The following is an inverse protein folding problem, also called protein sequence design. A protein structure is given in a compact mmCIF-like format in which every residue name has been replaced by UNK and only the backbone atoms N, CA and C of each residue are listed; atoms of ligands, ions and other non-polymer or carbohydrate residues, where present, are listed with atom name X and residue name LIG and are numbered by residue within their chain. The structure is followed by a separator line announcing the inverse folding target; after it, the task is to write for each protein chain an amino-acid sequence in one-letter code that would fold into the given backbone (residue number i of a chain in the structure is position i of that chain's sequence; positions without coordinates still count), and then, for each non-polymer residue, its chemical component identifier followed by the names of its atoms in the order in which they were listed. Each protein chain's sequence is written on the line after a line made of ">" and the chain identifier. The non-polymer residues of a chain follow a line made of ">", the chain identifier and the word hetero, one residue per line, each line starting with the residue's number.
data_IF_008621129955
#
_entry.id   IF_008621129955
#
_cell.length_a   1.000
_cell.length_b   1.000
_cell.length_c   1.000
_cell.angle_alpha   90.00
_cell.angle_beta   90.00
_cell.angle_gamma   90.00
#
_symmetry.space_group_name_H-M   'P 1'
#
loop_
_entity.id
_entity.type
_entity.pdbx_description
1 polymer ?
#
# COMPACT_ATOMS: atom_id res chain seq x y z
N UNK A 1 -3.95 -14.64 6.68
CA UNK A 1 -2.32 -13.97 6.48
C UNK A 1 -1.35 -14.94 5.49
N UNK A 2 -1.42 -16.08 5.58
CA UNK A 2 -0.71 -17.11 3.96
C UNK A 2 -1.04 -17.04 3.24
N UNK A 3 -2.40 -16.81 2.65
CA UNK A 3 -3.32 -16.75 1.51
C UNK A 3 -2.47 -16.04 0.39
N UNK A 4 -2.25 -14.35 1.20
CA UNK A 4 -1.74 -13.16 0.77
C UNK A 4 -0.19 -13.26 0.78
N UNK A 5 0.45 -14.41 0.83
CA UNK A 5 1.95 -14.65 0.88
C UNK A 5 2.71 -14.79 -0.60
N UNK A 6 3.37 -14.02 -0.91
CA UNK A 6 3.61 -14.53 -2.30
C UNK A 6 5.34 -13.94 -2.20
N UNK A 7 5.81 -15.47 -2.95
CA UNK A 7 7.71 -15.01 -2.94
C UNK A 7 7.76 -13.94 -3.65
N UNK A 8 9.04 -13.77 -3.52
CA UNK A 8 9.81 -12.41 -3.97
C UNK A 8 11.13 -12.91 -4.73
N UNK A 9 11.82 -12.13 -5.89
CA UNK A 9 13.11 -12.75 -6.36
C UNK A 9 13.87 -11.50 -6.46
N UNK A 10 14.90 -11.63 -6.14
CA UNK A 10 15.88 -10.36 -6.13
C UNK A 10 15.90 -10.27 -7.65
N UNK A 11 16.64 -8.87 -8.08
CA UNK A 11 16.84 -8.28 -9.43
C UNK A 11 18.38 -8.40 -9.42
N UNK A 12 18.85 -8.72 -10.97
CA UNK A 12 20.23 -8.95 -11.25
C UNK A 12 20.79 -7.49 -11.40
N UNK A 13 19.61 -6.55 -12.22
CA UNK A 13 19.97 -5.47 -12.17
C UNK A 13 18.51 -4.18 -11.66
N UNK A 14 19.04 -3.98 -10.20
CA UNK A 14 18.33 -2.98 -9.34
C UNK A 14 17.13 -1.41 -11.07
N UNK A 15 18.35 -1.21 -11.71
CA UNK A 15 17.78 -0.21 -12.08
C UNK A 15 17.18 -0.49 -13.37
N UNK A 16 17.00 -1.98 -13.51
CA UNK A 16 15.81 -2.48 -14.49
C UNK A 16 14.76 -2.76 -13.95
N UNK A 17 14.42 -2.84 -12.82
CA UNK A 17 13.43 -3.27 -11.99
C UNK A 17 12.35 -1.67 -12.69
N UNK A 18 10.39 -2.59 -12.82
CA UNK A 18 9.63 -1.73 -13.25
C UNK A 18 8.38 -2.34 -12.73
N UNK A 19 7.55 -1.53 -12.12
CA UNK A 19 6.49 -1.93 -11.35
C UNK A 19 5.42 -1.53 -12.59
N UNK A 20 4.29 -2.29 -12.90
CA UNK A 20 3.24 -2.29 -13.22
C UNK A 20 1.93 -2.28 -12.19
N UNK A 21 0.93 -1.62 -12.58
CA UNK A 21 -0.29 -1.41 -11.43
C UNK A 21 -1.41 -1.46 -12.67
N UNK A 22 -2.32 -3.25 -12.73
CA UNK A 22 -3.33 -3.19 -13.06
C UNK A 22 -4.28 -3.08 -12.04
N UNK A 23 -5.57 -1.86 -12.54
CA UNK A 23 -6.38 -1.42 -11.71
C UNK A 23 -7.45 -2.71 -11.72
N UNK A 24 -8.12 -2.75 -12.87
CA UNK A 24 -9.15 -3.51 -13.35
C UNK A 24 -9.02 -5.06 -12.37
N UNK A 25 -7.71 -5.86 -11.93
CA UNK A 25 -7.76 -6.90 -11.54
C UNK A 25 -7.13 -6.45 -9.77
N UNK A 26 -6.65 -5.34 -9.90
CA UNK A 26 -5.97 -4.85 -8.53
C UNK A 26 -5.26 -5.32 -7.76
N UNK A 27 -3.63 -5.65 -9.08
CA UNK A 27 -2.72 -6.48 -8.86
C UNK A 27 -1.55 -5.27 -9.40
N UNK A 28 -0.28 -5.38 -8.38
CA UNK A 28 0.68 -4.99 -9.12
C UNK A 28 2.10 -6.49 -9.51
N UNK A 29 2.37 -6.02 -10.32
CA UNK A 29 3.70 -6.33 -10.89
C UNK A 29 5.03 -5.66 -10.72
N UNK A 30 6.07 -6.50 -10.57
CA UNK A 30 7.28 -6.28 -10.35
C UNK A 30 8.21 -6.67 -11.30
N UNK A 31 8.40 -6.29 -12.05
CA UNK A 31 9.66 -6.97 -13.34
C UNK A 31 10.93 -6.34 -13.48
N UNK A 32 11.77 -7.68 -14.26
CA UNK A 32 12.71 -7.14 -14.61
C UNK A 32 13.78 -7.37 -16.19
N UNK A 33 12.93 -6.72 -16.92
CA UNK A 33 12.96 -7.66 -18.09
C UNK A 33 11.32 -8.56 -18.38
N UNK A 34 11.90 -9.58 -18.65
CA UNK A 34 10.84 -11.20 -19.12
C UNK A 34 10.99 -11.45 -17.44
N UNK A 35 11.86 -11.17 -16.32
CA UNK A 35 11.69 -11.57 -14.94
C UNK A 35 10.30 -10.83 -14.07
N UNK A 36 9.67 -12.30 -13.59
CA UNK A 36 8.71 -11.64 -13.07
C UNK A 36 8.88 -11.91 -11.62
N UNK A 37 9.47 -10.49 -10.96
CA UNK A 37 10.27 -10.57 -9.58
C UNK A 37 9.01 -10.48 -8.12
N UNK A 38 7.84 -10.25 -8.29
CA UNK A 38 6.68 -10.35 -7.39
C UNK A 38 5.42 -9.58 -8.48
N UNK A 39 4.57 -10.52 -7.69
CA UNK A 39 3.16 -10.34 -7.90
C UNK A 39 1.90 -10.35 -6.95
N UNK A 40 1.35 -9.25 -6.85
CA UNK A 40 0.51 -9.08 -5.63
C UNK A 40 -0.62 -8.68 -5.77
N UNK A 41 -1.63 -8.78 -5.25
CA UNK A 41 -2.84 -8.35 -5.14
C UNK A 41 -2.75 -6.92 -3.80
N UNK A 42 -3.38 -5.90 -4.41
CA UNK A 42 -3.40 -5.00 -3.79
C UNK A 42 -5.27 -4.43 -3.85
N UNK A 43 -5.15 -3.45 -3.04
CA UNK A 43 -6.67 -2.67 -2.94
C UNK A 43 -6.21 -1.04 -3.68
N UNK A 44 -6.96 -0.79 -4.81
CA UNK A 44 -6.61 0.58 -5.22
C UNK A 44 -7.65 1.59 -4.77
N UNK A 45 -8.02 2.52 -5.36
CA UNK A 45 -8.86 3.62 -5.19
C UNK A 45 -10.41 3.13 -5.53
N UNK A 46 -11.50 3.68 -4.71
CA UNK A 46 -12.65 3.52 -4.91
C UNK A 46 -13.30 4.65 -5.96
N UNK A 47 -14.33 4.46 -6.51
CA UNK A 47 -14.96 5.08 -7.34
C UNK A 47 -14.80 6.50 -7.37
N UNK A 48 -15.14 6.76 -6.06
CA UNK A 48 -14.97 8.45 -5.58
C UNK A 48 -13.56 9.39 -5.91
N UNK A 49 -13.15 8.65 -5.32
CA UNK A 49 -11.11 9.06 -5.57
C UNK A 49 -9.93 7.54 -5.82
N UNK A 50 -10.82 7.26 -7.48
CA UNK A 50 -9.22 6.66 -8.02
C UNK A 50 -8.23 6.58 -8.23
N UNK A 51 -7.12 5.66 -7.97
CA UNK A 51 -5.97 6.03 -8.04
C UNK A 51 -5.67 6.56 -9.45
N UNK A 52 -4.68 7.44 -9.97
CA UNK A 52 -4.44 7.59 -11.31
C UNK A 52 -3.68 7.15 -12.00
N UNK A 53 -4.63 7.12 -13.61
CA UNK A 53 -3.32 6.07 -14.49
C UNK A 53 -2.81 7.10 -14.74
N UNK A 54 -1.22 6.44 -15.79
CA UNK A 54 -0.63 7.61 -16.29
C UNK A 54 1.19 6.62 -16.01
N UNK A 55 2.16 7.10 -16.14
CA UNK A 55 3.19 6.44 -15.85
C UNK A 55 4.08 7.63 -15.21
N UNK A 56 4.29 6.93 -14.00
CA UNK A 56 4.93 7.65 -12.56
C UNK A 56 6.75 7.59 -12.76
N UNK A 57 7.35 7.71 -11.68
CA UNK A 57 8.40 7.34 -10.94
C UNK A 57 8.58 7.02 -9.35
N UNK A 58 8.79 6.30 -8.84
CA UNK A 58 8.91 6.29 -7.39
C UNK A 58 9.95 7.25 -6.91
N UNK A 59 9.47 8.20 -6.36
CA UNK A 59 9.94 9.76 -5.68
C UNK A 59 10.51 9.64 -3.91
N UNK A 60 9.99 9.23 -3.46
CA UNK A 60 10.02 9.16 -2.19
C UNK A 60 10.06 7.68 -1.86
N UNK A 61 10.72 7.27 -0.98
CA UNK A 61 10.60 6.26 0.18
C UNK A 61 10.64 6.15 1.53
N UNK A 62 10.02 6.03 2.39
CA UNK A 62 9.48 6.00 3.63
C UNK A 62 9.33 4.65 4.61
N UNK A 63 10.01 4.46 5.36
CA UNK A 63 9.66 2.99 5.71
C UNK A 63 8.44 3.30 6.96
N UNK A 64 8.26 4.29 7.59
CA UNK A 64 7.37 4.63 8.45
C UNK A 64 7.05 6.05 8.81
N UNK A 65 6.04 6.05 7.93
CA UNK A 65 5.35 7.32 7.35
C UNK A 65 4.09 7.40 8.24
N UNK A 66 3.14 8.60 8.65
CA UNK A 66 2.34 8.56 8.56
C UNK A 66 1.23 10.31 7.73
N UNK A 67 0.18 9.78 7.95
CA UNK A 67 -0.34 10.91 6.36
C UNK A 67 -0.52 12.40 7.91
N UNK A 68 -0.12 13.37 6.51
CA UNK A 68 -0.43 14.31 7.48
C UNK A 68 -2.57 15.13 7.35
N UNK A 69 -3.35 14.40 6.96
CA UNK A 69 -4.40 15.05 6.46
C UNK A 69 -5.11 13.81 6.90
N UNK A 70 -5.42 12.67 6.95
CA UNK A 70 -6.17 11.64 7.52
C UNK A 70 -5.55 11.25 8.52
N UNK A 71 -6.36 10.53 9.79
CA UNK A 71 -5.82 10.01 11.17
C UNK A 71 -6.87 10.39 11.73
N UNK A 72 -6.48 10.03 13.55
CA UNK A 72 -7.13 10.35 14.15
C UNK A 72 -7.26 11.55 15.18
N UNK A 73 -8.61 11.66 15.43
CA UNK A 73 -8.33 12.73 16.62
C UNK A 73 -8.77 12.07 17.79
N UNK A 74 -7.88 12.29 19.51
CA UNK A 74 -8.22 11.91 20.11
C UNK A 74 -8.08 12.91 21.33
N UNK A 75 -8.81 12.68 22.50
CA UNK A 75 -9.34 13.54 23.76
C UNK A 75 -9.23 12.20 24.60
N UNK A 76 -8.34 12.05 25.60
CA UNK A 76 -8.52 11.13 26.91
C UNK A 76 -8.65 9.75 26.14
N UNK A 77 -9.82 8.77 26.49
CA UNK A 77 -9.95 7.48 25.80
C UNK A 77 -10.72 7.76 23.98
N UNK A 78 -11.40 8.49 23.78
CA UNK A 78 -12.25 9.39 22.98
C UNK A 78 -11.14 9.27 21.14
N UNK A 79 -11.30 8.25 20.74
CA UNK A 79 -11.11 8.02 19.10
C UNK A 79 -12.02 8.56 18.08
N UNK A 80 -11.51 9.49 17.56
CA UNK A 80 -12.51 9.25 15.77
C UNK A 80 -11.53 9.54 14.72
N UNK A 81 -11.47 8.85 13.62
CA UNK A 81 -11.43 8.93 12.70
C UNK A 81 -11.82 10.08 11.73
N UNK A 82 -11.10 11.08 11.46
CA UNK A 82 -11.27 11.92 10.58
C UNK A 82 -10.43 12.70 9.89
N UNK A 83 -10.83 13.69 8.81
CA UNK A 83 -9.49 14.44 8.52
C UNK A 83 -8.99 15.74 9.82
N UNK A 84 -7.46 15.69 9.26
CA UNK A 84 -6.89 16.70 10.59
C UNK A 84 -8.10 18.09 10.48
N UNK A 85 -8.24 18.77 9.35
CA UNK A 85 -9.31 19.89 9.19
C UNK A 85 -10.55 19.62 10.16
N UNK A 86 -11.10 18.48 9.99
CA UNK A 86 -12.05 18.23 10.63
C UNK A 86 -11.78 17.74 12.22
N UNK A 87 -10.85 17.99 12.69
CA UNK A 87 -10.88 17.79 14.18
C UNK A 87 -11.67 18.67 14.85
N UNK A 88 -12.42 17.97 16.38
CA UNK A 88 -12.90 18.22 16.81
C UNK A 88 -12.14 19.38 17.71
N UNK A 89 -12.57 20.87 18.16
CA UNK A 89 -12.09 21.93 18.79
C UNK A 89 -11.42 21.13 19.96
N UNK A 90 -10.12 21.12 20.45
CA UNK A 90 -9.02 20.93 21.91
C UNK A 90 -8.82 19.27 21.63
N UNK A 91 -9.16 18.67 20.29
CA UNK A 91 -8.37 17.44 20.60
C UNK A 91 -7.07 17.21 19.68
N UNK A 92 -6.80 16.31 20.06
CA UNK A 92 -5.24 16.01 19.30
C UNK A 92 -5.26 14.99 18.47
N UNK A 93 -4.47 15.35 17.00
CA UNK A 93 -4.40 14.47 15.97
C UNK A 93 -3.07 13.77 15.69
N UNK A 94 -3.24 12.85 15.69
CA UNK A 94 -2.04 11.92 14.91
C UNK A 94 -2.71 11.63 13.35
N UNK A 95 -1.59 11.68 12.88
CA UNK A 95 -1.90 10.76 11.13
C UNK A 95 -2.11 9.18 11.10
N UNK A 96 -2.63 8.44 10.24
CA UNK A 96 -2.56 6.89 9.88
C UNK A 96 -1.16 6.47 9.40
N UNK A 97 -1.01 5.79 10.08
CA UNK A 97 0.33 5.16 9.93
C UNK A 97 0.08 4.39 8.36
N UNK A 98 1.22 4.61 7.73
CA UNK A 98 1.50 4.49 6.04
C UNK A 98 2.78 3.86 5.54
N UNK A 99 3.00 2.30 6.70
CA UNK A 99 4.31 1.69 6.97
C UNK A 99 4.37 1.45 5.37
N UNK A 100 6.10 1.50 5.21
CA UNK A 100 6.20 1.19 3.64
C UNK A 100 6.15 2.13 2.50
N UNK A 101 6.21 3.41 2.77
CA UNK A 101 5.20 4.00 1.92
C UNK A 101 6.59 4.98 0.79
N UNK A 102 5.78 4.46 -0.74
CA UNK A 102 6.91 4.40 -1.46
C UNK A 102 5.87 5.07 -3.12
N UNK A 103 6.15 6.79 -2.74
CA UNK A 103 5.55 7.90 -3.19
C UNK A 103 5.73 7.99 -4.48
N UNK A 104 4.56 7.92 -6.03
CA UNK A 104 5.05 7.87 -7.12
C UNK A 104 4.20 9.02 -7.29
N UNK A 105 3.64 9.77 -7.24
CA UNK A 105 2.77 11.37 -7.21
C UNK A 105 2.56 12.12 -6.05
N UNK A 106 2.50 13.28 -5.65
CA UNK A 106 2.74 13.92 -4.33
C UNK A 106 1.11 13.65 -3.54
N UNK A 107 1.04 13.15 -3.18
CA UNK A 107 -0.55 12.29 -1.92
C UNK A 107 -0.05 11.24 -2.06
N UNK A 108 -0.16 10.40 -3.07
CA UNK A 108 -0.03 9.09 -3.67
C UNK A 108 1.24 7.87 -3.72
N UNK A 109 0.56 6.71 -2.91
CA UNK A 109 1.76 5.94 -2.57
C UNK A 109 1.62 4.90 -2.63
N UNK A 110 1.96 3.94 -2.75
CA UNK A 110 2.28 2.21 -2.13
C UNK A 110 2.53 2.27 -0.14
N UNK A 111 1.21 1.80 0.32
CA UNK A 111 1.80 1.65 2.44
C UNK A 111 1.18 0.35 1.96
N UNK A 112 1.45 -0.22 3.45
CA UNK A 112 0.82 -1.89 3.81
C UNK A 112 -0.67 -0.64 4.40
N UNK A 113 -1.40 -1.99 4.72
CA UNK A 113 -3.07 -2.06 5.02
C UNK A 113 -3.25 -3.17 4.60
N UNK A 114 -5.09 -3.22 4.77
CA UNK A 114 -5.77 -4.33 4.61
C UNK A 114 -6.17 -3.92 2.88
N UNK A 115 -5.74 -5.58 2.42
CA UNK A 115 -6.32 -5.55 0.92
C UNK A 115 -7.36 -5.99 0.79
N UNK A 116 -8.36 -5.48 0.05
CA UNK A 116 -9.76 -5.70 0.01
C UNK A 116 -10.13 -6.70 -1.21
N UNK A 117 -11.43 -7.17 -1.71
CA UNK A 117 -11.59 -8.01 -2.60
C UNK A 117 -12.34 -6.99 -3.85
N UNK A 118 -12.39 -5.33 -3.34
CA UNK A 118 -12.90 -4.52 -4.11
C UNK A 118 -12.14 -3.15 -3.75
N UNK A 119 -11.75 -2.27 -4.95
CA UNK A 119 -11.71 -1.43 -4.37
C UNK A 119 -12.05 -0.02 -3.75
N UNK A 120 -11.12 0.56 -2.85
CA UNK A 120 -11.76 0.53 -1.07
C UNK A 120 -10.88 1.83 -0.77
N UNK A 121 -9.17 2.19 -1.58
CA UNK A 121 -8.74 3.38 -1.05
C UNK A 121 -8.69 4.72 -1.79
N UNK A 122 -8.63 6.01 -0.58
CA UNK A 122 -8.84 7.46 -1.86
C UNK A 122 -7.74 7.56 -2.40
N UNK A 123 -6.63 6.40 -3.02
CA UNK A 123 -6.15 6.59 -4.49
C UNK A 123 -4.94 6.05 -4.66
N UNK A 124 -4.03 6.02 -3.42
CA UNK A 124 -3.14 5.05 -2.72
C UNK A 124 -3.09 3.67 -2.98
N UNK A 125 -2.48 3.21 -3.23
CA UNK A 125 -2.08 1.88 -3.63
C UNK A 125 -2.03 0.77 -2.17
N UNK A 126 -2.77 0.35 -1.88
CA UNK A 126 -2.60 -0.96 -0.60
C UNK A 126 -2.30 -2.01 -0.51
N UNK A 127 -1.06 -2.74 -0.05
CA UNK A 127 -0.18 -3.58 -0.30
C UNK A 127 -0.64 -4.37 1.19
N UNK A 128 -0.83 -5.72 1.44
CA UNK A 128 -1.03 -6.56 2.46
C UNK A 128 0.48 -6.50 3.44
N UNK A 129 0.21 -6.61 4.54
CA UNK A 129 1.71 -6.27 5.46
C UNK A 129 2.55 -7.21 5.04
N UNK A 130 2.38 -8.73 5.07
CA UNK A 130 3.27 -9.77 4.08
C UNK A 130 4.00 -9.11 3.04
N UNK A 131 3.25 -8.55 1.89
CA UNK A 131 4.13 -8.35 0.92
C UNK A 131 4.60 -6.69 1.12
N UNK A 132 4.42 -5.81 1.58
CA UNK A 132 4.71 -4.55 1.62
C UNK A 132 6.33 -4.45 1.74
N UNK A 133 7.06 -5.46 2.63
CA UNK A 133 8.54 -4.81 3.00
C UNK A 133 9.23 -6.05 1.99
N UNK A 134 8.94 -6.70 1.22
CA UNK A 134 9.40 -7.46 0.10
C UNK A 134 8.81 -6.39 -1.12
N UNK A 135 8.13 -5.66 -1.43
CA UNK A 135 7.82 -4.82 -2.59
C UNK A 135 8.88 -3.25 -2.39
N UNK A 136 8.95 -3.36 -1.07
CA UNK A 136 10.17 -1.99 -0.58
C UNK A 136 11.38 -2.65 -0.82
N UNK A 137 11.70 -3.15 -0.64
CA UNK A 137 12.84 -3.82 -1.20
C UNK A 137 13.36 -3.89 -2.05
N UNK A 138 12.38 -4.16 -3.69
CA UNK A 138 12.83 -4.37 -4.75
C UNK A 138 12.60 -3.03 -5.24
N UNK A 139 11.75 -2.19 -5.08
CA UNK A 139 11.76 -0.86 -5.52
C UNK A 139 12.92 0.44 -4.88
N UNK A 140 13.08 1.61 -5.95
CA UNK A 140 14.03 2.56 -5.40
C UNK A 140 13.31 4.15 -6.08
N UNK A 141 14.22 4.48 -5.59
CA UNK A 141 13.40 6.04 -6.07
C UNK A 141 14.36 6.18 -7.70
N UNK A 142 13.23 6.45 -8.29
CA UNK A 142 13.45 6.62 -9.98
C UNK A 142 12.78 5.05 -10.86
N UNK A 143 12.29 4.53 -9.91
CA UNK A 143 11.67 3.35 -9.98
C UNK A 143 10.71 3.50 -11.27
N UNK A 144 10.58 3.16 -12.70
CA UNK A 144 9.23 3.38 -13.18
C UNK A 144 7.90 2.69 -12.64
N UNK A 145 7.09 3.75 -12.82
CA UNK A 145 5.57 2.90 -12.54
C UNK A 145 4.93 3.39 -13.54
N UNK A 146 4.12 2.49 -14.13
CA UNK A 146 3.13 2.09 -14.99
C UNK A 146 1.46 1.81 -14.29
N UNK A 147 0.59 2.67 -14.47
CA UNK A 147 -0.85 2.65 -13.55
C UNK A 147 -1.99 2.80 -14.94
N UNK A 148 -2.20 1.13 -15.47
CA UNK A 148 -3.82 1.25 -16.53
C UNK A 148 -4.32 0.95 -15.78
N UNK A 149 -5.81 0.77 -16.53
CA UNK A 149 -6.87 -0.14 -16.30
C UNK A 149 -6.33 -1.90 -16.23
N UNK A 150 -5.69 -1.60 -17.39
CA UNK A 150 -5.40 -3.12 -17.25
C UNK A 150 -3.72 -3.68 -17.76
N UNK A 151 -3.30 -4.97 -17.81
CA UNK A 151 -1.88 -4.55 -18.08
C UNK A 151 -1.78 -5.79 -18.63
N UNK A 152 -0.78 -6.54 -19.71
CA UNK A 152 -0.42 -7.28 -20.36
C UNK A 152 -0.32 -8.83 -19.81
N UNK A 153 0.06 -8.40 -18.25
CA UNK A 153 0.82 -9.60 -17.72
C UNK A 153 -0.84 -10.22 -16.68
N UNK A 154 -1.50 -9.34 -17.05
CA UNK A 154 -3.32 -9.88 -16.73
C UNK A 154 -3.37 -11.64 -17.02
N UNK A 155 -2.74 -11.87 -18.36
CA UNK A 155 -3.43 -12.64 -19.29
C UNK A 155 -2.49 -14.25 -18.79
N UNK A 156 -1.09 -13.67 -17.91
CA UNK A 156 -0.40 -14.85 -17.93
C UNK A 156 -0.38 -14.73 -16.38
N UNK A 157 -0.69 -14.10 -15.64
CA UNK A 157 -0.91 -14.29 -14.43
C UNK A 157 -2.55 -14.49 -13.42
N UNK A 158 -3.11 -15.52 -13.86
CA UNK A 158 -4.52 -15.70 -13.11
C UNK A 158 -4.31 -16.11 -11.85
N UNK A 159 -3.95 -15.59 -10.95
CA UNK A 159 -3.95 -15.37 -9.12
C UNK A 159 -5.57 -14.82 -8.47
N UNK A 160 -6.01 -16.09 -8.26
CA UNK A 160 -7.31 -15.85 -7.68
C UNK A 160 -7.24 -15.37 -6.61
N UNK A 161 -7.88 -14.31 -6.05
CA UNK A 161 -7.61 -13.57 -4.54
C UNK A 161 -8.15 -14.57 -3.58
N UNK A 162 -7.97 -14.34 -2.45
CA UNK A 162 -8.11 -15.39 -1.60
C UNK A 162 -10.29 -15.27 -1.31
N UNK A 163 -10.48 -16.42 -0.59
CA UNK A 163 -11.32 -16.67 -0.79
C UNK A 163 -12.23 -15.55 0.35
N UNK A 164 -13.46 -15.09 0.02
CA UNK A 164 -13.62 -13.74 0.34
C UNK A 164 -14.34 -14.18 2.06
N UNK A 165 -13.67 -14.43 3.04
CA UNK A 165 -14.11 -14.53 4.33
C UNK A 165 -14.90 -13.25 4.68
N UNK A 166 -15.00 -12.53 3.94
CA UNK A 166 -16.04 -11.13 4.22
C UNK A 166 -14.48 -9.84 4.91
N UNK A 167 -14.90 -8.62 4.57
CA UNK A 167 -13.51 -7.97 4.95
C UNK A 167 -12.57 -8.12 6.31
N UNK A 168 -11.96 -8.26 6.52
CA UNK A 168 -11.11 -8.60 7.08
C UNK A 168 -11.40 -7.21 8.48
N UNK A 169 -11.85 -7.25 9.31
CA UNK A 169 -11.76 -5.86 10.74
C UNK A 169 -10.68 -5.02 10.00
N UNK A 170 -10.56 -4.04 10.12
CA UNK A 170 -9.06 -2.89 10.37
C UNK A 170 -8.89 -2.94 12.08
N UNK A 171 -7.69 -2.99 12.39
CA UNK A 171 -7.71 -3.10 13.32
C UNK A 171 -7.64 -1.98 14.61
N UNK A 172 -7.97 -2.19 15.80
CA UNK A 172 -8.99 -1.19 16.57
C UNK A 172 -8.21 0.13 16.23
N UNK A 173 -8.49 1.20 16.30
CA UNK A 173 -8.50 2.66 16.28
C UNK A 173 -7.20 2.87 16.97
N UNK A 174 -7.25 2.62 18.34
CA UNK A 174 -6.84 3.13 19.28
C UNK A 174 -5.03 2.49 19.12
N UNK A 175 -5.05 1.34 18.29
CA UNK A 175 -3.68 0.65 18.17
C UNK A 175 -2.75 1.66 17.22
N UNK A 176 -3.47 2.09 16.39
CA UNK A 176 -2.68 3.11 15.09
C UNK A 176 -1.96 4.53 15.62
N UNK A 177 -3.13 4.51 16.97
CA UNK A 177 -2.19 6.47 17.90
C UNK A 177 -1.18 5.99 18.10
N UNK A 178 -0.68 4.56 18.62
CA UNK A 178 0.77 4.07 19.71
C UNK A 178 1.64 4.86 18.85
N UNK A 179 2.83 5.50 19.72
CA UNK A 179 4.41 5.43 19.02
C UNK A 179 4.96 4.46 18.81
N UNK A 180 4.74 2.84 19.39
CA UNK A 180 5.51 2.20 18.97
C UNK A 180 4.52 1.16 18.16
N UNK A 181 3.56 1.60 17.40
CA UNK A 181 2.81 1.09 16.35
C UNK A 181 3.58 0.57 15.00
N UNK A 182 4.81 1.36 14.55
CA UNK A 182 6.09 0.53 13.59
C UNK A 182 7.14 -0.35 14.41
N UNK A 183 7.09 -0.12 15.59
CA UNK A 183 8.16 -1.05 16.10
C UNK A 183 7.08 -2.55 16.26
N UNK A 184 6.09 -2.85 16.49
CA UNK A 184 5.22 -3.72 16.73
C UNK A 184 4.70 -4.19 15.51
N UNK A 185 4.54 -3.65 14.59
CA UNK A 185 3.60 -3.95 13.45
C UNK A 185 3.94 -3.99 12.37
N UNK A 186 5.01 -4.09 12.03
CA UNK A 186 6.08 -4.08 10.99
C UNK A 186 6.87 -5.19 10.81
N UNK A 187 6.81 -5.99 10.12
CA UNK A 187 8.04 -6.91 9.85
C UNK A 187 9.18 -6.64 9.09
N UNK A 188 10.24 -7.00 10.08
CA UNK A 188 11.35 -6.74 9.79
C UNK A 188 11.73 -7.25 7.94
N UNK A 189 12.30 -6.22 6.84
CA UNK A 189 11.96 -6.39 5.93
C UNK A 189 13.25 -7.38 5.53
N UNK A 190 14.06 -8.24 6.53
CA UNK A 190 15.09 -8.96 6.49
C UNK A 190 15.62 -9.89 7.35
N UNK A 191 14.29 -11.23 7.73
CA UNK A 191 14.27 -11.96 7.60
C UNK A 191 14.70 -13.22 7.04
#
# INVERSE_FOLDING_TARGET
>A
YQAYDRPAFLPVDPEAVRVRVSLSKQRVYVTEGDHMLLVMPVSVGGAATPTPSGHFTIVRKQERRRDHSQGYAYRGNRVKQCLIENRPPGWSFKGAPLPYWCEFKPGYGFHTGWVKHHPCTQGSVRMHENLAPKFFRLVKVGTPVEISYSQPEDANHRMPLPPDAGPLPDYPETMYLGDDYFSRHMTPAYQ
#
